data_IF_515834774332
#
_entry.id   IF_515834774332
#
_cell.length_a   1.000
_cell.length_b   1.000
_cell.length_c   1.000
_cell.angle_alpha   90.00
_cell.angle_beta   90.00
_cell.angle_gamma   90.00
#
_symmetry.space_group_name_H-M   'P 1'
#
loop_
_entity.id
_entity.type
_entity.pdbx_description
1 polymer ?
#
# COMPACT_ATOMS: atom_id res chain seq x y z
N UNK A 1 0.13 7.24 -3.00
CA UNK A 1 -0.52 6.67 -4.27
C UNK A 1 -1.59 7.68 -4.08
N UNK A 2 -1.85 8.27 -5.32
CA UNK A 2 -2.93 9.34 -5.86
C UNK A 2 -3.39 9.25 -7.69
N UNK A 3 -4.48 9.37 -7.49
CA UNK A 3 -4.89 9.78 -9.15
C UNK A 3 -5.53 11.11 -9.10
N UNK A 4 -5.23 11.05 -10.77
CA UNK A 4 -5.57 12.39 -11.41
C UNK A 4 -6.35 12.67 -12.56
N UNK A 5 -7.60 14.09 -12.74
CA UNK A 5 -8.21 13.81 -13.77
C UNK A 5 -7.61 15.14 -14.29
N UNK A 6 -6.95 14.79 -15.42
CA UNK A 6 -6.67 16.69 -15.62
C UNK A 6 -5.56 17.26 -15.08
N UNK A 7 -5.75 18.20 -14.60
CA UNK A 7 -4.53 18.89 -13.49
C UNK A 7 -5.15 18.32 -12.33
N UNK A 8 -6.49 18.12 -11.40
CA UNK A 8 -6.85 18.19 -10.59
C UNK A 8 -6.34 16.33 -9.67
N UNK A 9 -6.20 16.25 -8.79
CA UNK A 9 -6.36 14.69 -8.01
C UNK A 9 -7.79 14.71 -7.91
N UNK A 10 -8.30 13.51 -7.97
CA UNK A 10 -9.47 12.99 -7.46
C UNK A 10 -9.64 13.09 -5.92
N UNK A 11 -11.03 13.50 -5.91
CA UNK A 11 -11.60 14.05 -4.38
C UNK A 11 -11.16 12.71 -2.92
N UNK A 12 -11.39 11.15 -3.47
CA UNK A 12 -11.46 10.61 -2.48
C UNK A 12 -9.98 10.06 -3.10
N UNK A 13 -9.03 9.00 -1.75
CA UNK A 13 -8.09 8.04 -1.95
C UNK A 13 -8.14 7.12 -3.09
N UNK A 14 -7.18 6.39 -3.84
CA UNK A 14 -7.29 5.36 -4.79
C UNK A 14 -6.55 4.35 -3.48
N UNK A 15 -6.81 2.89 -3.50
CA UNK A 15 -6.40 1.66 -3.09
C UNK A 15 -5.30 1.49 -4.35
N UNK A 16 -4.69 0.69 -3.78
CA UNK A 16 -3.04 0.00 -4.34
C UNK A 16 -4.16 -1.49 -4.94
N UNK A 17 -4.47 -1.69 -6.56
CA UNK A 17 -4.47 -2.96 -6.75
C UNK A 17 -3.85 -4.29 -6.19
N UNK A 18 -3.88 -5.00 -6.81
CA UNK A 18 -3.46 -6.86 -6.29
C UNK A 18 -1.60 -6.82 -6.21
N UNK A 19 -1.51 -6.45 -7.35
CA UNK A 19 0.12 -6.15 -8.00
C UNK A 19 1.03 -5.51 -7.24
N UNK A 20 0.53 -4.28 -7.33
CA UNK A 20 0.84 -2.72 -6.47
C UNK A 20 1.37 -3.50 -4.94
N UNK A 21 0.42 -3.92 -4.46
CA UNK A 21 0.04 -4.40 -2.96
C UNK A 21 1.34 -5.11 -2.96
N UNK A 22 1.59 -6.72 -3.51
CA UNK A 22 2.54 -7.39 -3.54
C UNK A 22 3.90 -6.47 -4.23
N UNK A 23 3.85 -5.83 -4.59
CA UNK A 23 5.53 -5.61 -5.08
C UNK A 23 5.70 -4.47 -3.98
N UNK A 24 4.94 -3.69 -3.06
CA UNK A 24 5.29 -2.79 -2.34
C UNK A 24 5.41 -3.63 -1.07
N UNK A 25 5.06 -4.98 -0.46
CA UNK A 25 5.13 -5.83 0.62
C UNK A 25 6.57 -6.66 0.36
N UNK A 26 6.74 -6.89 -0.87
CA UNK A 26 8.00 -7.50 -1.41
C UNK A 26 9.32 -6.53 -1.13
N UNK A 27 8.91 -5.11 -1.27
CA UNK A 27 10.01 -3.82 -0.65
C UNK A 27 10.23 -3.90 0.43
N UNK A 28 9.12 -3.52 1.02
CA UNK A 28 9.24 -3.72 2.22
C UNK A 28 9.84 -4.60 3.19
N UNK A 29 9.23 -6.15 2.52
CA UNK A 29 10.34 -7.22 3.08
C UNK A 29 11.69 -7.28 2.96
N UNK A 30 12.06 -6.67 1.49
CA UNK A 30 13.62 -6.54 1.46
C UNK A 30 13.99 -5.17 2.00
N UNK A 31 13.61 -4.26 2.73
CA UNK A 31 13.80 -3.25 3.15
C UNK A 31 14.13 -3.45 4.92
N UNK A 32 13.13 -4.51 5.25
CA UNK A 32 13.43 -4.92 6.69
C UNK A 32 12.71 -3.47 7.57
N UNK A 33 11.94 -2.97 7.68
CA UNK A 33 11.26 -1.98 8.07
C UNK A 33 10.45 -1.48 7.55
N UNK A 34 9.03 -0.92 8.07
CA UNK A 34 7.52 -0.42 7.43
C UNK A 34 8.03 0.96 6.49
N UNK A 35 7.39 0.28 5.87
CA UNK A 35 6.58 1.24 4.73
C UNK A 35 5.85 1.55 4.83
N UNK A 36 5.45 3.42 5.38
CA UNK A 36 4.45 4.14 5.16
C UNK A 36 4.01 4.31 4.41
N UNK A 37 2.43 4.00 4.25
CA UNK A 37 1.89 4.07 2.83
C UNK A 37 0.77 5.83 2.35
N UNK A 38 1.10 6.30 2.10
CA UNK A 38 -0.20 7.35 1.58
C UNK A 38 -1.05 7.76 1.22
N UNK A 39 -1.99 7.12 1.37
CA UNK A 39 -2.91 7.50 -0.21
C UNK A 39 -4.23 8.79 0.01
N UNK A 40 -3.42 9.56 -1.26
CA UNK A 40 -4.00 10.72 -1.49
C UNK A 40 -5.19 10.90 -2.06
N UNK A 41 -5.82 11.97 -1.39
CA UNK A 41 -7.25 12.48 -2.28
C UNK A 41 -7.24 13.91 -1.94
N UNK A 42 -7.86 14.66 -2.46
CA UNK A 42 -7.90 16.31 -2.55
C UNK A 42 -8.56 16.24 -1.11
N UNK A 43 -9.66 15.51 -0.84
CA UNK A 43 -10.67 15.80 0.24
C UNK A 43 -10.74 15.04 1.44
N UNK A 44 -9.43 13.99 1.50
CA UNK A 44 -8.67 13.54 2.58
C UNK A 44 -8.11 12.40 2.17
N UNK A 45 -7.00 12.09 3.27
CA UNK A 45 -5.54 11.34 3.03
C UNK A 45 -5.47 10.52 4.11
N UNK A 46 -4.94 9.35 3.80
CA UNK A 46 -4.88 7.83 4.63
C UNK A 46 -3.76 7.40 4.71
N UNK A 47 -3.21 7.63 5.57
CA UNK A 47 -2.02 7.07 6.37
C UNK A 47 -1.92 5.56 6.61
N UNK A 48 -1.25 4.35 6.14
CA UNK A 48 -1.08 3.39 6.63
C UNK A 48 0.53 3.11 6.98
N UNK A 49 0.72 2.09 8.17
CA UNK A 49 2.35 2.51 8.80
C UNK A 49 2.96 1.50 8.14
N UNK A 50 2.60 -0.07 7.57
CA UNK A 50 3.01 -0.67 6.83
C UNK A 50 2.36 -1.62 5.50
N UNK A 51 3.22 -1.75 4.76
CA UNK A 51 2.46 -2.48 3.65
C UNK A 51 1.53 -3.62 3.82
N UNK A 52 2.14 -4.16 5.25
CA UNK A 52 1.39 -5.51 5.47
C UNK A 52 -0.22 -4.95 6.27
N UNK A 53 -0.46 -4.02 6.80
CA UNK A 53 -1.65 -3.62 6.73
C UNK A 53 -2.93 -3.75 5.61
N UNK A 54 -2.15 -3.55 4.22
CA UNK A 54 -3.23 -3.59 2.78
C UNK A 54 -2.98 -5.09 2.40
N UNK A 55 -2.63 -6.02 3.25
CA UNK A 55 -2.91 -7.23 2.72
C UNK A 55 -3.28 -7.81 3.86
N UNK A 56 -4.15 -8.34 5.01
CA UNK A 56 -4.47 -9.04 5.88
C UNK A 56 -4.43 -10.48 5.94
N UNK A 57 -4.70 -11.20 5.06
CA UNK A 57 -3.88 -12.60 4.68
C UNK A 57 -2.92 -12.59 3.52
N UNK A 58 -1.72 -12.04 3.56
CA UNK A 58 -0.59 -11.85 2.88
C UNK A 58 0.02 -13.46 2.83
N UNK A 59 0.46 -13.88 2.14
CA UNK A 59 1.29 -15.29 2.37
C UNK A 59 2.78 -14.71 2.09
N UNK A 60 3.60 -15.26 3.21
CA UNK A 60 5.05 -15.02 3.30
C UNK A 60 5.74 -16.02 3.58
N UNK A 61 6.86 -16.18 4.27
CA UNK A 61 7.89 -17.28 4.19
C UNK A 61 7.39 -17.84 5.78
N UNK A 62 6.82 -17.22 6.62
CA UNK A 62 6.35 -17.67 7.76
C UNK A 62 5.66 -18.92 7.51
N UNK A 63 4.60 -18.72 6.72
CA UNK A 63 4.25 -19.96 6.44
C UNK A 63 4.67 -21.29 5.83
N UNK A 64 5.39 -21.41 5.25
CA UNK A 64 6.40 -22.23 4.81
C UNK A 64 7.35 -23.01 5.86
N UNK A 65 7.30 -22.48 7.25
CA UNK A 65 8.21 -23.68 7.99
C UNK A 65 7.05 -24.68 9.26
N UNK A 66 6.48 -25.05 8.85
CA UNK A 66 5.59 -25.90 9.75
C UNK A 66 5.62 -27.73 8.59
#
# INVERSE_FOLDING_TARGET
>A
MAAKNGKAFINLPIAPCGACRQSLLEAEHRQGSPIKVLLYGAGETACIESVKALLPLSFDESFLNE
#
